data_IF_686140074699
#
_entry.id   IF_686140074699
#
_cell.length_a   1.000
_cell.length_b   1.000
_cell.length_c   1.000
_cell.angle_alpha   90.00
_cell.angle_beta   90.00
_cell.angle_gamma   90.00
#
_symmetry.space_group_name_H-M   'P 1'
#
loop_
_entity.id
_entity.type
_entity.pdbx_description
1 polymer ?
#
# COMPACT_ATOMS: atom_id res chain seq x y z
N UNK A 1 -2.63 16.94 10.55
CA UNK A 1 -1.26 15.74 9.78
C UNK A 1 -0.01 16.11 11.06
N UNK A 2 0.40 14.92 11.03
CA UNK A 2 1.86 15.13 11.60
C UNK A 2 2.62 16.11 10.73
N UNK A 3 3.20 16.68 11.08
CA UNK A 3 3.95 18.04 10.20
C UNK A 3 4.61 17.65 9.23
N UNK A 4 5.33 16.03 9.10
CA UNK A 4 6.19 15.52 8.10
C UNK A 4 5.60 15.23 6.62
N UNK A 5 4.38 15.00 6.69
CA UNK A 5 3.42 14.52 5.75
C UNK A 5 3.23 15.77 5.02
N UNK A 6 3.64 15.70 3.55
CA UNK A 6 3.61 16.25 2.52
C UNK A 6 2.22 16.02 1.66
N UNK A 7 1.49 16.82 1.10
CA UNK A 7 -0.07 16.60 0.01
C UNK A 7 0.20 15.81 -0.77
N UNK A 8 -0.48 15.31 -1.44
CA UNK A 8 -0.34 14.17 -2.17
C UNK A 8 0.72 14.57 -3.43
N UNK A 9 1.70 13.52 -3.88
CA UNK A 9 2.84 13.98 -4.85
C UNK A 9 2.59 12.60 -6.08
N UNK A 10 2.61 13.48 -7.06
CA UNK A 10 2.38 12.27 -8.23
C UNK A 10 4.21 11.97 -8.69
N UNK A 11 4.68 10.69 -8.70
CA UNK A 11 5.62 10.50 -9.44
C UNK A 11 5.42 9.54 -10.56
N UNK A 12 6.67 9.81 -11.63
CA UNK A 12 7.15 8.90 -12.74
C UNK A 12 8.39 8.98 -12.83
N UNK A 13 8.45 7.70 -13.69
CA UNK A 13 10.26 6.96 -13.53
C UNK A 13 10.93 7.39 -12.59
N UNK A 14 10.44 7.51 -11.58
CA UNK A 14 11.74 8.13 -9.99
C UNK A 14 11.69 9.29 -9.71
N UNK A 15 10.82 10.25 -10.24
CA UNK A 15 10.89 12.17 -10.49
C UNK A 15 9.39 12.43 -10.00
N UNK A 16 9.46 13.98 -9.34
CA UNK A 16 8.12 14.48 -9.02
C UNK A 16 7.58 15.00 -10.35
N UNK A 17 6.36 15.10 -10.52
CA UNK A 17 5.68 15.24 -11.94
C UNK A 17 4.19 15.90 -11.33
N UNK A 18 3.77 16.93 -11.84
CA UNK A 18 2.50 17.40 -11.68
C UNK A 18 1.68 16.23 -11.76
N UNK A 19 0.38 17.06 -10.55
CA UNK A 19 -1.18 16.20 -10.95
C UNK A 19 -1.62 16.02 -12.68
N UNK A 20 -1.89 14.90 -12.78
CA UNK A 20 -2.75 14.72 -13.55
C UNK A 20 -1.64 14.12 -14.88
N UNK A 21 -0.75 13.62 -14.43
CA UNK A 21 0.61 13.20 -15.47
C UNK A 21 0.49 12.08 -16.20
N UNK A 22 -0.05 11.85 -17.36
CA UNK A 22 -0.56 10.41 -17.80
C UNK A 22 1.02 9.26 -17.54
N UNK A 23 0.66 8.06 -16.98
CA UNK A 23 0.94 7.30 -16.55
C UNK A 23 1.82 6.88 -15.14
N UNK A 24 2.00 8.45 -14.23
CA UNK A 24 2.29 8.51 -13.06
C UNK A 24 1.39 8.04 -12.09
N UNK A 25 1.88 7.46 -11.26
CA UNK A 25 1.60 6.77 -9.76
C UNK A 25 1.08 8.16 -8.73
N UNK A 26 0.20 7.97 -7.92
CA UNK A 26 0.12 8.93 -7.21
C UNK A 26 -0.36 8.06 -5.32
N UNK A 27 0.77 8.06 -4.62
CA UNK A 27 0.22 7.61 -3.56
C UNK A 27 -0.14 8.60 -2.48
N UNK A 28 -1.69 8.05 -1.94
CA UNK A 28 -2.05 8.55 -0.87
C UNK A 28 -1.84 9.73 0.06
N UNK A 29 -0.27 8.82 0.42
CA UNK A 29 0.53 9.60 1.52
C UNK A 29 1.94 9.61 1.59
N UNK A 30 2.69 10.36 1.19
CA UNK A 30 4.33 10.73 1.55
C UNK A 30 4.66 11.40 2.28
N UNK A 31 6.06 11.43 3.25
CA UNK A 31 6.83 11.59 4.42
C UNK A 31 8.35 11.62 3.72
N UNK A 32 8.45 12.12 1.91
CA UNK A 32 9.53 11.70 1.76
C UNK A 32 10.56 10.84 1.22
N UNK A 33 10.50 9.82 2.41
CA UNK A 33 11.01 8.42 2.39
C UNK A 33 9.87 7.05 2.28
N UNK A 34 8.52 7.41 2.99
CA UNK A 34 7.76 6.47 3.14
C UNK A 34 6.47 7.40 2.09
N UNK A 35 6.41 6.01 0.98
CA UNK A 35 5.36 6.44 0.28
C UNK A 35 4.21 5.74 0.09
N UNK A 36 2.57 6.17 -0.32
CA UNK A 36 2.09 4.61 -0.19
C UNK A 36 1.33 4.24 1.57
N UNK A 37 0.39 4.97 1.99
CA UNK A 37 -0.61 4.08 2.50
C UNK A 37 -1.86 4.13 1.99
N UNK A 38 -2.09 2.77 1.30
CA UNK A 38 -3.00 2.50 1.20
C UNK A 38 -4.15 1.73 2.55
N UNK A 39 -5.11 2.71 2.60
CA UNK A 39 -6.10 1.86 2.94
C UNK A 39 -7.24 1.59 2.92
N UNK A 40 -7.34 0.02 3.15
CA UNK A 40 -8.31 -0.60 2.24
C UNK A 40 -9.29 -1.22 3.56
N UNK A 41 -10.45 -0.67 2.90
CA UNK A 41 -12.03 -1.61 3.66
C UNK A 41 -12.61 -2.38 2.91
N UNK A 42 -11.85 -3.67 2.47
CA UNK A 42 -12.70 -4.56 2.06
C UNK A 42 -13.30 -5.71 3.19
N UNK A 43 -13.98 -6.26 2.88
CA UNK A 43 -14.67 -7.08 3.87
C UNK A 43 -14.09 -8.35 3.48
N UNK A 44 -12.86 -8.98 4.64
CA UNK A 44 -12.14 -9.80 4.37
C UNK A 44 -12.50 -11.28 4.65
N UNK A 45 -13.48 -10.94 4.96
CA UNK A 45 -14.45 -12.60 4.75
C UNK A 45 -14.87 -13.39 3.29
N UNK A 46 -14.97 -12.17 2.63
CA UNK A 46 -15.39 -12.77 1.14
C UNK A 46 -14.38 -12.38 0.42
N UNK A 47 -13.34 -11.27 0.58
CA UNK A 47 -12.89 -10.30 -0.53
C UNK A 47 -11.29 -10.67 -0.47
N UNK A 48 -10.85 -11.20 0.62
CA UNK A 48 -9.33 -11.42 1.07
C UNK A 48 -8.35 -11.37 -0.40
N UNK A 49 -8.87 -12.33 -0.94
CA UNK A 49 -7.99 -12.60 -2.33
C UNK A 49 -7.72 -11.44 -3.27
N UNK A 50 -9.47 -10.69 -3.46
CA UNK A 50 -8.81 -9.51 -4.13
C UNK A 50 -8.33 -8.57 -3.54
N UNK A 51 -8.57 -8.31 -2.34
CA UNK A 51 -8.11 -7.85 -1.27
C UNK A 51 -6.24 -7.17 -2.10
N UNK A 52 -5.40 -8.46 -1.61
CA UNK A 52 -4.16 -9.15 -2.01
C UNK A 52 -3.56 -8.92 -3.28
N UNK A 53 -4.44 -9.45 -3.96
CA UNK A 53 -4.16 -8.89 -5.55
C UNK A 53 -4.25 -7.01 -5.94
N UNK A 54 -5.01 -6.71 -5.55
CA UNK A 54 -5.07 -5.28 -5.67
C UNK A 54 -3.71 -4.50 -5.28
N UNK A 55 -3.72 -4.65 -3.36
CA UNK A 55 -2.11 -4.28 -3.28
C UNK A 55 -1.23 -4.94 -3.87
N UNK A 56 -1.08 -6.11 -4.43
CA UNK A 56 0.20 -6.32 -4.66
C UNK A 56 0.44 -6.15 -5.99
N UNK A 57 -0.64 -5.69 -7.04
CA UNK A 57 -0.52 -5.16 -8.36
C UNK A 57 -0.26 -3.99 -8.19
N UNK A 58 -1.47 -3.24 -7.40
CA UNK A 58 -0.29 -1.52 -7.30
C UNK A 58 0.70 -1.30 -6.54
N UNK A 59 1.65 -2.45 -5.41
CA UNK A 59 3.30 -2.15 -5.07
C UNK A 59 4.17 -2.35 -6.47
N UNK A 60 3.75 -3.27 -7.05
CA UNK A 60 4.82 -3.52 -8.57
C UNK A 60 4.39 -2.27 -9.56
N UNK A 61 3.27 -2.05 -9.23
CA UNK A 61 3.01 -0.78 -10.53
C UNK A 61 3.75 0.84 -10.00
N UNK A 62 3.74 0.35 -8.92
CA UNK A 62 4.47 2.27 -8.14
C UNK A 62 5.37 1.84 -8.03
N UNK A 63 6.14 0.87 -7.69
CA UNK A 63 7.75 0.54 -7.61
C UNK A 63 8.62 0.98 -8.82
N UNK A 64 7.85 0.73 -10.20
CA UNK A 64 8.46 1.49 -11.16
C UNK A 64 8.65 2.75 -11.33
N UNK A 65 8.45 3.74 -10.91
CA UNK A 65 7.58 4.81 -11.05
C UNK A 65 7.79 5.63 -9.48
N UNK A 66 7.98 5.29 -8.46
CA UNK A 66 8.65 5.96 -7.52
C UNK A 66 9.91 5.84 -7.34
N UNK A 67 10.72 6.72 -6.90
CA UNK A 67 12.14 7.10 -6.48
C UNK A 67 12.79 5.72 -5.56
N UNK A 68 14.06 5.11 -6.09
CA UNK A 68 14.62 4.20 -5.60
C UNK A 68 14.78 4.59 -4.10
N UNK A 69 14.37 3.39 -3.64
CA UNK A 69 15.10 3.72 -1.64
C UNK A 69 13.32 4.00 -1.22
N UNK A 70 12.72 4.46 -1.96
CA UNK A 70 11.25 4.89 -1.00
C UNK A 70 10.74 3.38 -0.81
N UNK A 71 9.75 3.57 0.50
CA UNK A 71 9.24 2.69 1.17
C UNK A 71 7.75 2.89 0.78
N UNK A 72 7.06 1.49 1.07
CA UNK A 72 5.35 0.94 0.40
C UNK A 72 5.05 0.22 1.40
N UNK A 73 4.48 1.35 2.14
CA UNK A 73 2.78 0.86 3.15
C UNK A 73 1.62 0.23 3.28
N UNK A 74 1.16 -0.18 3.59
CA UNK A 74 0.03 -0.53 3.50
C UNK A 74 -0.99 -0.75 5.12
N UNK A 75 -2.04 -0.39 5.45
CA UNK A 75 -2.93 -0.35 6.01
C UNK A 75 -4.03 -0.65 5.75
N UNK A 76 -4.67 -1.86 6.29
CA UNK A 76 -5.65 -3.14 6.12
C UNK A 76 -6.75 -2.56 7.21
N UNK A 77 -8.12 -1.67 6.60
CA UNK A 77 -9.25 -1.38 7.94
C UNK A 77 -9.83 -2.30 8.47
N UNK A 78 -9.71 -3.28 9.21
CA UNK A 78 -10.71 -4.08 9.57
C UNK A 78 -11.44 -4.12 10.60
N UNK A 79 -11.86 -2.72 11.07
CA UNK A 79 -12.88 -1.94 12.06
C UNK A 79 -14.12 -2.74 12.03
N UNK A 80 -14.48 -3.79 12.95
CA UNK A 80 -16.52 -3.72 12.52
C UNK A 80 -15.83 -5.56 12.36
N UNK A 81 -15.00 -5.67 12.00
CA UNK A 81 -14.74 -7.21 10.76
C UNK A 81 -14.09 -8.19 11.94
N UNK A 82 -13.82 -9.56 11.42
CA UNK A 82 -13.60 -10.31 12.19
C UNK A 82 -12.48 -10.70 11.71
N UNK A 83 -11.23 -10.12 12.00
CA UNK A 83 -9.63 -11.45 11.77
C UNK A 83 -9.46 -12.30 12.53
N UNK A 84 -9.44 -13.37 11.95
CA UNK A 84 -8.59 -14.65 12.41
C UNK A 84 -7.41 -14.57 12.38
N UNK A 85 -6.58 -15.29 13.08
CA UNK A 85 -4.72 -15.72 12.63
C UNK A 85 -4.27 -16.13 11.85
N UNK A 86 -5.73 -16.70 11.04
CA UNK A 86 -5.30 -17.12 10.04
C UNK A 86 -5.52 -16.91 9.19
N UNK A 87 -6.46 -15.91 8.75
CA UNK A 87 -6.97 -14.81 7.76
C UNK A 87 -5.58 -13.60 7.69
N UNK A 88 -5.41 -13.39 8.76
CA UNK A 88 -4.13 -12.30 9.19
C UNK A 88 -3.15 -13.05 8.24
N UNK A 89 -2.38 -14.12 8.88
CA UNK A 89 -1.17 -14.84 8.28
C UNK A 89 -1.71 -15.08 6.64
N UNK A 90 -2.81 -15.49 5.75
CA UNK A 90 -3.25 -15.83 4.55
C UNK A 90 -3.32 -14.10 3.59
N UNK A 91 -3.23 -12.94 4.23
CA UNK A 91 -3.61 -11.61 3.56
C UNK A 91 -1.85 -11.35 3.85
N UNK A 92 -1.04 -11.52 4.99
CA UNK A 92 0.30 -11.45 5.04
C UNK A 92 0.94 -11.63 4.13
N UNK A 93 1.20 -13.05 3.81
CA UNK A 93 2.15 -13.75 3.27
C UNK A 93 1.56 -13.69 1.77
N UNK A 94 0.27 -13.28 1.43
CA UNK A 94 0.02 -13.46 0.16
C UNK A 94 0.23 -12.27 -0.67
N UNK A 95 -0.03 -10.81 0.05
CA UNK A 95 0.80 -9.60 -0.02
C UNK A 95 2.05 -9.76 -0.33
N UNK A 96 3.30 -9.94 0.62
CA UNK A 96 4.53 -10.47 0.20
C UNK A 96 4.60 -10.98 -0.44
N UNK A 97 4.18 -12.73 -0.75
CA UNK A 97 4.35 -13.14 -1.95
C UNK A 97 3.97 -12.59 -3.53
N UNK A 98 3.19 -11.95 -3.68
CA UNK A 98 2.39 -11.41 -4.90
C UNK A 98 3.32 -10.19 -5.36
N UNK A 99 3.56 -9.24 -4.58
CA UNK A 99 4.68 -8.27 -4.44
C UNK A 99 6.06 -8.27 -4.70
N UNK A 100 6.34 -9.73 -5.34
CA UNK A 100 7.80 -10.05 -5.35
C UNK A 100 7.98 -9.30 -3.88
N UNK A 101 8.21 -9.43 -2.87
CA UNK A 101 8.75 -8.54 -1.70
C UNK A 101 9.20 -7.07 -1.38
N UNK A 102 8.13 -6.19 -2.58
CA UNK A 102 8.38 -4.73 -2.64
C UNK A 102 7.46 -4.54 -1.16
N UNK A 103 6.48 -5.23 -0.90
CA UNK A 103 6.07 -4.89 0.36
C UNK A 103 6.18 -5.66 1.43
N UNK A 104 7.19 -5.57 2.28
CA UNK A 104 7.73 -6.76 3.62
C UNK A 104 6.15 -6.66 4.81
N UNK A 105 6.32 -7.65 5.13
CA UNK A 105 5.72 -7.98 6.53
C UNK A 105 5.44 -6.83 7.35
N UNK A 106 6.35 -6.00 7.91
CA UNK A 106 6.68 -5.26 8.57
C UNK A 106 5.89 -3.55 7.93
N UNK A 107 5.86 -3.62 6.69
CA UNK A 107 5.34 -2.69 6.39
C UNK A 107 3.43 -2.92 6.31
N UNK A 108 3.41 -3.91 6.67
CA UNK A 108 1.74 -4.01 6.88
C UNK A 108 1.07 -4.16 8.44
N UNK A 109 0.15 -3.35 8.47
CA UNK A 109 -0.83 -2.68 9.37
C UNK A 109 -2.08 -3.02 9.59
N UNK A 110 -3.06 -4.00 10.15
CA UNK A 110 -4.24 -3.84 10.11
C UNK A 110 -4.63 -3.03 11.50
N UNK A 111 -5.55 -1.90 11.08
CA UNK A 111 -6.75 -1.18 12.15
C UNK A 111 -7.70 -2.27 12.67
N UNK A 112 -7.38 -2.25 13.68
CA UNK A 112 -8.33 -2.74 14.45
C UNK A 112 -9.83 -2.78 15.59
N UNK A 113 -9.54 -1.25 15.74
CA UNK A 113 -9.79 -0.57 16.98
C UNK A 113 -10.06 1.31 16.50
#
# INVERSE_FOLDING_TARGET
MPPDYRGQVSYKDGVEVPHGTKGSVRPDFCNGTTCSIEVKNYDIGKYADNLINNISKQAIERQKHLPNGMQQQVRIDVRGQHLSALQEFKIIRGIVQKSNGIIKREHIRFITK
#
